data_IF_791918282554
#
_entry.id   IF_791918282554
#
_cell.length_a   1.000
_cell.length_b   1.000
_cell.length_c   1.000
_cell.angle_alpha   90.00
_cell.angle_beta   90.00
_cell.angle_gamma   90.00
#
_symmetry.space_group_name_H-M   'P 1'
#
loop_
_entity.id
_entity.type
_entity.pdbx_description
1 polymer ?
#
# COMPACT_ATOMS: atom_id res chain seq x y z
N UNK A 1 0.31 -10.11 -18.08
CA UNK A 1 0.84 -9.63 -16.45
C UNK A 1 1.28 -7.91 -16.76
N UNK A 2 1.12 -7.27 -16.09
CA UNK A 2 1.87 -5.79 -16.50
C UNK A 2 3.12 -5.68 -16.63
N UNK A 3 3.54 -4.01 -16.57
CA UNK A 3 4.74 -3.93 -16.87
C UNK A 3 5.71 -4.57 -16.62
N UNK A 4 6.60 -5.50 -16.83
CA UNK A 4 7.63 -6.30 -16.45
C UNK A 4 8.91 -5.29 -17.04
N UNK A 5 9.89 -4.70 -16.08
CA UNK A 5 10.83 -4.46 -15.94
C UNK A 5 12.32 -5.17 -15.45
N UNK A 6 13.21 -5.14 -16.44
CA UNK A 6 14.36 -6.49 -16.11
C UNK A 6 15.50 -5.25 -15.02
N UNK A 7 16.13 -5.27 -14.10
CA UNK A 7 17.50 -4.76 -13.47
C UNK A 7 17.07 -3.13 -13.26
N UNK A 8 16.06 -3.28 -13.02
CA UNK A 8 14.84 -2.41 -12.43
C UNK A 8 15.82 -1.31 -11.62
N UNK A 9 16.70 0.05 -11.54
CA UNK A 9 16.55 0.60 -10.21
C UNK A 9 15.67 0.90 -9.25
N UNK A 10 16.04 0.39 -8.24
CA UNK A 10 15.14 1.06 -6.95
C UNK A 10 15.32 2.05 -6.59
N UNK A 11 16.70 2.87 -6.93
CA UNK A 11 16.68 4.12 -6.55
C UNK A 11 15.30 5.43 -6.75
N UNK A 12 15.20 4.77 -7.92
CA UNK A 12 13.77 5.65 -8.51
C UNK A 12 12.40 5.34 -8.17
N UNK A 13 12.22 4.12 -7.51
CA UNK A 13 11.16 3.84 -7.11
C UNK A 13 11.25 4.28 -5.26
N UNK A 14 11.85 5.10 -5.04
CA UNK A 14 12.24 5.14 -3.21
C UNK A 14 12.05 6.95 -3.13
N UNK A 15 11.65 7.77 -2.20
CA UNK A 15 12.01 8.54 -1.55
C UNK A 15 13.03 8.86 -1.35
N UNK A 16 14.08 8.14 -0.91
CA UNK A 16 15.17 8.82 -0.30
C UNK A 16 15.92 8.49 -1.73
N UNK A 17 16.02 7.85 -2.66
CA UNK A 17 16.76 7.70 -3.80
C UNK A 17 17.72 7.07 -3.78
N UNK A 18 17.81 6.28 -2.69
CA UNK A 18 18.70 4.97 -2.72
C UNK A 18 18.04 3.98 -2.75
N UNK A 19 19.08 3.06 -3.46
CA UNK A 19 19.06 1.01 -3.42
C UNK A 19 19.27 0.52 -5.25
N UNK A 20 20.08 -0.43 -4.70
CA UNK A 20 20.48 -1.20 -6.20
C UNK A 20 19.26 -1.89 -7.16
N UNK A 21 19.60 -2.49 -8.20
CA UNK A 21 18.93 -2.62 -9.23
C UNK A 21 18.00 -3.99 -8.61
N UNK A 22 16.75 -4.43 -9.15
CA UNK A 22 15.76 -5.09 -8.60
C UNK A 22 15.78 -6.42 -9.51
N UNK A 23 16.18 -7.44 -10.19
CA UNK A 23 16.03 -8.29 -11.07
C UNK A 23 14.71 -8.45 -11.61
N UNK A 24 13.68 -8.53 -11.16
CA UNK A 24 12.23 -8.03 -11.79
C UNK A 24 11.75 -6.91 -10.78
N UNK A 25 11.09 -6.33 -12.00
CA UNK A 25 10.10 -4.82 -11.47
C UNK A 25 8.93 -4.81 -12.12
N UNK A 26 8.09 -5.62 -11.16
CA UNK A 26 6.14 -5.69 -11.94
C UNK A 26 5.57 -5.03 -11.57
N UNK A 27 4.98 -4.51 -12.43
CA UNK A 27 3.68 -3.18 -12.13
C UNK A 27 2.51 -3.46 -12.52
N UNK A 28 1.73 -4.22 -11.79
CA UNK A 28 0.68 -4.79 -11.48
C UNK A 28 -0.77 -3.77 -11.40
N UNK A 29 -2.03 -4.05 -12.46
CA UNK A 29 -2.93 -3.39 -12.59
C UNK A 29 -4.62 -3.43 -12.20
N UNK A 30 -4.25 -4.63 -11.69
CA UNK A 30 -5.46 -5.41 -11.45
C UNK A 30 -5.39 -7.16 -10.22
N UNK A 31 -5.86 -7.17 -9.25
CA UNK A 31 -5.85 -8.37 -8.57
C UNK A 31 -5.30 -9.68 -9.15
N UNK A 32 -6.23 -10.02 -10.12
CA UNK A 32 -5.37 -11.20 -11.14
C UNK A 32 -4.15 -11.60 -11.56
N UNK A 33 -3.46 -10.01 -12.13
CA UNK A 33 -2.22 -10.01 -12.08
C UNK A 33 -1.18 -10.47 -11.04
N UNK A 34 -1.74 -9.75 -9.98
CA UNK A 34 -0.90 -9.48 -8.68
C UNK A 34 -1.09 -11.14 -8.35
N UNK A 35 -2.25 -11.49 -8.43
CA UNK A 35 -2.27 -13.30 -7.61
C UNK A 35 -1.69 -14.46 -8.55
N UNK A 36 -1.21 -13.90 -10.06
CA UNK A 36 -0.53 -14.57 -10.93
C UNK A 36 1.08 -14.45 -10.54
N UNK A 37 1.17 -13.52 -10.16
CA UNK A 37 2.80 -13.07 -9.54
C UNK A 37 2.97 -13.68 -9.11
N UNK A 38 2.56 -13.64 -7.76
CA UNK A 38 2.34 -14.19 -6.34
C UNK A 38 2.25 -15.55 -6.43
N UNK A 39 1.51 -16.86 -7.24
CA UNK A 39 1.74 -17.65 -7.12
C UNK A 39 2.62 -18.55 -7.79
N UNK A 40 2.99 -17.29 -8.94
CA UNK A 40 4.40 -18.21 -9.91
C UNK A 40 5.69 -17.81 -9.25
N UNK A 41 5.76 -17.11 -8.03
CA UNK A 41 7.02 -16.80 -6.88
C UNK A 41 7.20 -17.41 -5.74
N UNK A 42 5.71 -18.03 -5.38
CA UNK A 42 5.48 -19.18 -4.69
C UNK A 42 5.92 -20.39 -5.03
N UNK A 43 5.32 -20.87 -6.58
CA UNK A 43 6.06 -22.01 -7.07
C UNK A 43 7.52 -22.29 -7.44
N UNK A 44 8.00 -21.72 -8.16
CA UNK A 44 8.86 -20.97 -7.96
C UNK A 44 10.34 -20.87 -7.08
N UNK A 45 9.58 -20.98 -5.51
CA UNK A 45 10.77 -20.61 -4.48
C UNK A 45 11.26 -19.12 -4.59
N UNK A 46 10.78 -17.90 -5.24
CA UNK A 46 10.95 -16.99 -5.33
C UNK A 46 11.08 -15.98 -4.53
N UNK A 47 12.04 -14.98 -4.27
CA UNK A 47 11.58 -14.15 -3.28
C UNK A 47 11.23 -12.83 -3.70
N UNK A 48 9.94 -12.09 -2.80
CA UNK A 48 9.40 -11.35 -3.76
C UNK A 48 8.86 -10.04 -1.87
N UNK A 49 8.92 -8.91 -2.82
CA UNK A 49 8.85 -7.73 -2.19
C UNK A 49 7.53 -7.23 -2.81
N UNK A 50 7.02 -6.51 -2.55
CA UNK A 50 5.60 -5.83 -2.70
C UNK A 50 6.17 -4.26 -2.09
N UNK A 51 5.81 -3.53 -2.97
CA UNK A 51 6.40 -1.82 -2.82
C UNK A 51 5.05 -1.07 -3.46
N UNK A 52 4.51 0.10 -2.31
CA UNK A 52 4.13 1.00 -3.07
C UNK A 52 4.88 2.21 -3.67
N UNK A 53 4.70 3.78 -3.08
CA UNK A 53 5.62 4.59 -3.39
C UNK A 53 7.05 4.65 -3.20
N UNK A 54 7.47 3.59 -2.48
CA UNK A 54 8.54 3.62 -1.51
C UNK A 54 8.72 4.87 -0.57
N UNK A 55 8.17 5.37 0.02
CA UNK A 55 8.63 6.75 0.96
C UNK A 55 8.48 6.20 2.12
N UNK A 56 8.87 5.10 2.93
CA UNK A 56 9.13 4.58 3.89
C UNK A 56 10.39 3.59 3.75
N UNK A 57 10.86 3.31 2.29
CA UNK A 57 11.61 1.99 2.06
C UNK A 57 13.10 2.63 1.78
N UNK A 58 13.66 1.63 2.72
CA UNK A 58 15.59 2.09 1.98
C UNK A 58 15.86 0.35 1.53
N UNK A 59 16.75 0.70 0.63
CA UNK A 59 17.16 -0.52 0.09
C UNK A 59 18.31 -0.40 -0.38
N UNK A 60 19.07 -1.63 0.14
CA UNK A 60 20.91 -1.76 -0.28
C UNK A 60 20.94 -1.40 -1.49
N UNK A 61 22.06 -1.09 -1.41
CA UNK A 61 22.81 -0.77 -3.21
C UNK A 61 23.27 -1.96 -4.03
N UNK A 62 22.84 -3.50 -3.25
CA UNK A 62 23.07 -4.68 -4.17
C UNK A 62 21.96 -4.82 -4.58
N UNK A 63 22.19 -5.81 -5.40
CA UNK A 63 20.96 -6.43 -6.77
C UNK A 63 20.10 -7.04 -5.44
N UNK A 64 18.69 -6.65 -5.69
CA UNK A 64 17.51 -7.88 -4.90
C UNK A 64 17.42 -8.65 -6.20
N UNK A 65 17.56 -9.71 -5.56
CA UNK A 65 17.61 -11.24 -6.20
C UNK A 65 16.45 -11.96 -6.65
N UNK A 66 15.16 -10.83 -6.20
CA UNK A 66 13.79 -11.23 -6.44
C UNK A 66 13.18 -10.55 -7.35
N UNK A 67 11.65 -10.71 -7.04
CA UNK A 67 10.27 -9.80 -7.95
C UNK A 67 9.96 -8.94 -7.09
N UNK A 68 10.71 -7.82 -7.09
CA UNK A 68 9.63 -6.33 -6.70
C UNK A 68 8.33 -6.44 -7.65
N UNK A 69 7.36 -6.24 -6.67
CA UNK A 69 5.63 -6.11 -7.57
C UNK A 69 4.92 -4.38 -6.66
N UNK A 70 5.13 -3.66 -7.99
CA UNK A 70 4.52 -2.66 -7.61
C UNK A 70 3.11 -2.41 -7.78
N UNK A 71 2.41 -2.05 -6.89
CA UNK A 71 0.54 -2.01 -6.86
C UNK A 71 0.45 0.12 -6.79
N UNK A 72 1.33 0.89 -7.58
CA UNK A 72 0.72 2.10 -7.84
C UNK A 72 -0.20 2.28 -9.13
N UNK A 73 -0.07 1.06 -10.03
CA UNK A 73 -1.13 1.51 -11.05
C UNK A 73 -2.46 0.77 -10.60
N UNK A 74 -2.66 0.08 -8.94
CA UNK A 74 -4.15 0.21 -9.00
C UNK A 74 -4.55 1.31 -7.90
N UNK A 75 -5.00 2.35 -8.47
CA UNK A 75 -5.16 3.24 -8.00
C UNK A 75 -6.81 4.00 -7.91
N UNK A 76 -7.61 2.97 -8.20
CA UNK A 76 -8.82 3.36 -8.50
C UNK A 76 -10.00 3.66 -6.96
N UNK A 77 -10.62 4.56 -6.98
CA UNK A 77 -11.27 4.61 -5.47
C UNK A 77 -12.38 4.92 -6.15
N UNK A 78 -13.94 4.85 -5.35
CA UNK A 78 -15.05 5.25 -5.14
C UNK A 78 -15.55 5.97 -3.63
N UNK A 79 -16.91 6.56 -3.69
CA UNK A 79 -17.28 7.76 -2.57
C UNK A 79 -18.34 7.08 -2.38
N UNK A 80 -18.99 6.59 -1.74
CA UNK A 80 -20.36 6.35 -1.22
C UNK A 80 -21.06 6.95 0.24
N UNK A 81 -21.41 7.88 -0.17
CA UNK A 81 -21.79 8.91 0.91
C UNK A 81 -20.76 9.08 1.92
N UNK A 82 -20.80 8.75 3.39
CA UNK A 82 -19.72 8.66 3.97
C UNK A 82 -18.57 7.52 4.08
N UNK A 83 -18.74 6.95 2.92
CA UNK A 83 -17.65 5.78 2.74
C UNK A 83 -17.13 5.65 1.47
N UNK A 84 -15.26 5.71 1.80
CA UNK A 84 -14.59 5.38 0.60
C UNK A 84 -13.95 4.10 0.14
N UNK A 85 -14.21 3.74 -0.83
CA UNK A 85 -13.74 2.27 -0.73
C UNK A 85 -12.22 3.09 -2.03
N UNK A 86 -11.39 2.41 -1.24
CA UNK A 86 -9.95 2.57 -2.41
C UNK A 86 -8.87 1.58 -2.50
N UNK A 87 -8.50 1.32 -3.94
CA UNK A 87 -7.32 0.11 -4.06
C UNK A 87 -5.97 0.78 -3.51
N UNK A 88 -4.86 0.60 -3.30
CA UNK A 88 -4.55 0.28 -2.50
C UNK A 88 -2.97 0.87 -2.94
N UNK A 89 -3.08 1.08 -4.44
CA UNK A 89 -2.09 2.46 -4.86
C UNK A 89 -2.69 3.85 -5.32
N UNK A 90 -3.57 3.96 -4.45
CA UNK A 90 -4.16 5.50 -4.28
C UNK A 90 -3.26 5.93 -3.43
N UNK A 91 -3.11 7.47 -3.80
CA UNK A 91 -2.25 7.98 -3.11
C UNK A 91 -3.02 9.00 -1.81
N UNK A 92 -2.58 8.81 -0.55
CA UNK A 92 -3.23 9.18 0.60
C UNK A 92 -3.63 10.38 0.64
N UNK A 93 -2.50 11.71 -0.20
CA UNK A 93 -2.73 13.13 -0.27
C UNK A 93 -3.45 12.90 -1.37
N UNK A 94 -3.46 12.73 -2.69
CA UNK A 94 -4.98 12.85 -3.54
C UNK A 94 -6.08 12.75 -3.27
N UNK A 95 -6.71 11.33 -2.15
CA UNK A 95 -7.39 11.31 -1.37
C UNK A 95 -8.09 11.75 -0.43
N UNK A 96 -7.31 12.33 0.54
CA UNK A 96 -7.51 13.62 1.43
C UNK A 96 -7.96 14.75 0.71
N UNK A 97 -7.48 15.34 -0.21
CA UNK A 97 -8.13 16.44 -0.95
C UNK A 97 -9.48 16.42 -1.59
N UNK A 98 -9.40 15.28 -2.29
CA UNK A 98 -10.38 14.77 -3.27
C UNK A 98 -11.87 14.81 -2.22
N UNK A 99 -11.25 14.39 -1.35
CA UNK A 99 -12.40 14.07 -0.07
C UNK A 99 -12.84 15.72 0.90
N UNK A 100 -11.78 15.91 0.90
CA UNK A 100 -12.10 17.67 1.26
C UNK A 100 -13.39 18.47 0.07
N UNK A 101 -12.81 18.02 -1.04
CA UNK A 101 -12.94 18.92 -2.10
C UNK A 101 -14.85 18.65 -2.07
N UNK A 102 -15.16 17.76 -1.32
CA UNK A 102 -16.58 17.24 -1.45
C UNK A 102 -16.90 17.06 0.19
N UNK A 103 -16.26 17.40 0.95
CA UNK A 103 -16.84 17.97 1.84
C UNK A 103 -17.13 16.83 3.12
N UNK A 104 -16.22 16.08 3.13
CA UNK A 104 -15.79 14.87 4.00
C UNK A 104 -14.44 15.17 4.71
N UNK A 105 -14.80 14.91 5.71
CA UNK A 105 -13.63 15.10 7.01
C UNK A 105 -13.12 13.52 7.62
N UNK A 106 -12.40 13.87 8.02
CA UNK A 106 -11.40 12.83 8.54
C UNK A 106 -10.44 12.16 7.88
N UNK A 107 -9.79 12.99 6.62
CA UNK A 107 -8.36 12.53 6.46
C UNK A 107 -7.27 13.47 5.79
N UNK A 108 -7.83 14.65 6.68
CA UNK A 108 -7.10 15.75 6.83
C UNK A 108 -5.75 15.48 6.89
N UNK A 109 -5.38 14.97 8.33
CA UNK A 109 -4.21 13.98 8.26
C UNK A 109 -3.38 13.63 7.27
N UNK A 110 -4.13 12.90 6.25
CA UNK A 110 -3.46 12.24 5.44
C UNK A 110 -2.97 13.24 4.62
N UNK A 111 -3.36 14.56 4.01
CA UNK A 111 -2.67 15.77 3.24
C UNK A 111 -0.98 15.81 3.19
N UNK A 112 -0.34 15.74 3.94
CA UNK A 112 1.10 15.37 4.00
C UNK A 112 2.06 14.32 4.39
N UNK A 113 1.39 13.47 4.03
CA UNK A 113 2.17 11.98 4.22
C UNK A 113 2.25 11.68 2.66
N UNK A 114 3.44 11.06 2.28
CA UNK A 114 3.56 10.84 1.08
C UNK A 114 3.32 9.38 1.24
N UNK A 115 2.94 8.46 0.37
CA UNK A 115 2.44 7.03 0.12
C UNK A 115 1.34 6.85 -0.47
N UNK A 116 1.29 5.60 -0.50
CA UNK A 116 -0.36 4.57 -1.09
C UNK A 116 -0.99 4.70 0.41
N UNK A 117 -2.58 4.38 0.06
CA UNK A 117 -2.96 4.10 1.31
C UNK A 117 -2.73 2.52 1.75
N UNK A 118 -2.03 1.62 0.92
CA UNK A 118 -1.93 0.03 0.85
C UNK A 118 -0.86 0.48 2.02
N UNK A 119 0.69 1.35 1.39
CA UNK A 119 1.80 0.83 2.45
C UNK A 119 1.20 1.98 3.86
N UNK A 120 0.33 3.02 3.72
CA UNK A 120 -0.32 3.63 5.02
C UNK A 120 -0.85 2.88 6.12
N UNK A 121 -1.55 2.03 5.16
CA UNK A 121 -2.11 1.42 6.36
C UNK A 121 -1.11 0.50 6.68
N UNK A 122 -0.51 -0.06 6.25
CA UNK A 122 0.25 -1.12 6.30
C UNK A 122 1.46 -1.00 7.88
N UNK A 123 1.79 0.48 7.32
CA UNK A 123 2.19 1.07 8.58
C UNK A 123 1.75 1.94 9.83
N UNK A 124 0.24 1.64 9.28
CA UNK A 124 -0.56 3.00 10.53
C UNK A 124 -0.23 3.92 10.64
N UNK A 125 0.05 4.88 9.01
CA UNK A 125 0.50 6.30 8.99
C UNK A 125 -0.34 7.08 9.53
N UNK A 126 0.41 7.93 10.62
CA UNK A 126 -0.29 8.73 11.18
C UNK A 126 0.34 10.29 11.05
N UNK A 127 -0.36 11.72 11.00
CA UNK A 127 -0.02 12.63 11.51
C UNK A 127 -1.20 13.73 12.37
N UNK A 128 -0.57 14.61 13.14
CA UNK A 128 -1.27 15.50 13.83
C UNK A 128 -2.38 14.75 14.75
N UNK A 129 -1.97 13.57 15.86
CA UNK A 129 -3.00 13.11 16.59
C UNK A 129 -3.80 12.01 16.12
N UNK A 130 -3.61 11.87 14.24
CA UNK A 130 -4.58 11.05 13.85
C UNK A 130 -4.05 10.12 13.27
N UNK A 131 -3.80 8.39 12.78
CA UNK A 131 -4.05 7.46 12.15
C UNK A 131 -4.88 6.42 11.69
N UNK A 132 -4.68 6.19 10.72
CA UNK A 132 -5.24 5.04 9.44
C UNK A 132 -6.39 4.37 10.38
N UNK A 133 -5.99 3.67 11.40
CA UNK A 133 -6.58 2.63 12.05
C UNK A 133 -7.74 3.16 12.74
N UNK A 134 -8.16 4.27 12.75
CA UNK A 134 -9.05 5.35 13.34
C UNK A 134 -10.34 5.46 12.46
N UNK A 135 -9.83 5.58 11.43
CA UNK A 135 -10.54 5.64 10.21
C UNK A 135 -10.92 4.45 9.03
N UNK A 136 -10.42 3.49 9.34
CA UNK A 136 -9.92 2.39 8.60
C UNK A 136 -11.45 1.49 8.77
N UNK A 137 -12.42 1.48 8.52
CA UNK A 137 -13.63 0.49 8.83
C UNK A 137 -13.97 -0.90 8.88
N UNK A 138 -13.61 -1.23 7.31
CA UNK A 138 -13.31 -3.01 6.87
C UNK A 138 -12.15 -2.84 5.85
N UNK A 139 -11.79 -4.14 6.06
CA UNK A 139 -10.67 -4.21 4.66
C UNK A 139 -11.33 -5.37 4.43
N UNK A 140 -11.29 -5.66 2.91
CA UNK A 140 -11.87 -6.63 1.97
C UNK A 140 -10.87 -7.40 1.61
N UNK A 141 -10.76 -8.48 2.13
CA UNK A 141 -9.79 -9.51 2.08
C UNK A 141 -9.96 -10.21 0.78
N UNK A 142 -9.57 -10.10 -0.59
CA UNK A 142 -9.77 -11.04 -1.84
C UNK A 142 -9.04 -12.18 -1.69
N UNK A 143 -7.88 -12.35 -0.93
CA UNK A 143 -7.63 -13.42 -0.92
C UNK A 143 -7.59 -14.19 0.82
N UNK A 144 -8.18 -15.47 1.15
CA UNK A 144 -8.47 -16.02 2.07
C UNK A 144 -6.41 -16.87 2.20
N UNK A 145 -5.82 -15.87 1.80
CA UNK A 145 -4.50 -16.32 1.42
C UNK A 145 -3.77 -15.92 2.98
N UNK A 146 -3.56 -17.16 3.61
CA UNK A 146 -3.30 -17.04 5.07
C UNK A 146 -1.37 -16.87 5.09
N UNK A 147 -0.73 -16.65 3.85
CA UNK A 147 0.29 -16.89 4.09
C UNK A 147 1.22 -16.21 3.11
N UNK A 148 0.66 -15.00 2.72
CA UNK A 148 2.05 -13.87 1.64
C UNK A 148 2.86 -13.43 2.56
N UNK A 149 2.73 -13.24 3.64
CA UNK A 149 3.68 -12.15 4.03
C UNK A 149 5.00 -12.70 5.41
N UNK A 150 5.72 -13.72 5.11
CA UNK A 150 7.50 -13.57 6.18
C UNK A 150 7.98 -12.72 5.77
N UNK A 151 7.65 -11.78 5.74
CA UNK A 151 8.59 -10.49 5.71
C UNK A 151 9.22 -10.64 7.34
N UNK A 152 10.45 -10.94 7.35
CA UNK A 152 11.68 -11.49 8.35
C UNK A 152 11.68 -9.32 8.99
N UNK A 153 10.06 -8.94 9.56
CA UNK A 153 10.38 -7.68 10.11
C UNK A 153 11.00 -8.22 11.79
N UNK A 154 12.23 -8.46 12.15
CA UNK A 154 12.38 -8.66 13.48
C UNK A 154 12.18 -7.49 14.59
N UNK A 155 11.41 -6.31 14.02
CA UNK A 155 11.44 -5.15 14.91
C UNK A 155 9.71 -4.72 15.12
N UNK A 156 9.33 -5.34 14.16
CA UNK A 156 7.82 -5.13 14.82
C UNK A 156 6.86 -5.69 15.03
N UNK A 157 7.39 -6.98 15.97
CA UNK A 157 6.38 -7.82 16.69
C UNK A 157 6.13 -7.28 18.03
N UNK A 158 6.64 -6.32 18.14
CA UNK A 158 6.02 -6.05 19.91
C UNK A 158 4.97 -5.01 20.01
N UNK A 159 4.35 -4.26 18.66
CA UNK A 159 2.93 -3.31 18.62
C UNK A 159 1.92 -3.96 18.54
N UNK A 160 1.93 -5.62 17.51
CA UNK A 160 0.49 -6.12 17.33
C UNK A 160 0.35 -7.11 17.72
N UNK A 161 0.00 -7.47 19.13
CA UNK A 161 -0.15 -8.33 19.64
C UNK A 161 -1.48 -8.81 18.97
N UNK A 162 -1.76 -10.32 18.40
CA UNK A 162 -2.93 -10.30 17.87
C UNK A 162 -3.67 -10.19 16.23
N UNK A 163 -3.26 -9.58 15.47
CA UNK A 163 -3.25 -9.02 14.17
C UNK A 163 -2.65 -10.20 13.19
N UNK A 164 -3.86 -11.20 12.35
CA UNK A 164 -3.18 -11.82 11.38
C UNK A 164 -3.09 -10.83 10.09
N UNK A 165 -2.00 -11.22 10.00
CA UNK A 165 -1.42 -10.27 8.62
C UNK A 165 -2.28 -10.75 7.30
N UNK A 166 -2.79 -10.00 6.63
CA UNK A 166 -3.68 -10.33 5.13
C UNK A 166 -3.30 -9.22 4.39
N UNK A 167 -2.80 -9.65 3.31
CA UNK A 167 -2.90 -8.97 2.12
C UNK A 167 -3.76 -7.94 1.65
N UNK A 168 -4.40 -6.75 1.74
CA UNK A 168 -5.20 -6.07 1.57
C UNK A 168 -5.20 -5.01 0.60
N UNK A 169 -6.03 -5.73 -0.92
CA UNK A 169 -5.94 -5.45 -1.92
C UNK A 169 -7.31 -3.78 -2.17
N UNK A 170 -8.08 -4.24 -1.16
CA UNK A 170 -9.20 -2.85 -1.17
C UNK A 170 -9.70 -2.40 0.46
N UNK A 171 -9.77 -1.33 0.53
CA UNK A 171 -9.86 -0.59 1.86
C UNK A 171 -11.60 -0.19 2.00
N UNK A 172 -12.39 -0.31 2.40
CA UNK A 172 -13.33 0.56 3.08
C UNK A 172 -12.82 1.60 4.23
N UNK A 173 -13.21 3.09 3.80
CA UNK A 173 -12.78 3.66 4.86
C UNK A 173 -13.92 4.22 5.23
N UNK A 174 -14.34 4.31 6.09
CA UNK A 174 -15.43 5.04 7.16
C UNK A 174 -14.85 6.95 6.97
N UNK A 175 -15.26 7.56 6.40
CA UNK A 175 -15.34 9.04 6.70
C UNK A 175 -16.35 9.70 7.85
N UNK A 176 -15.93 10.27 8.67
CA UNK A 176 -17.08 10.95 9.61
C UNK A 176 -17.44 12.71 8.48
N UNK A 177 -18.42 12.23 8.53
CA UNK A 177 -19.14 13.84 7.90
C UNK A 177 -19.23 14.57 9.35
N UNK A 178 -18.23 15.71 9.15
CA UNK A 178 -18.64 16.98 10.07
C UNK A 178 -18.90 17.72 9.05
N UNK A 179 -19.94 18.22 8.86
CA UNK A 179 -20.09 20.07 8.31
C UNK A 179 -19.30 21.00 9.04
N UNK A 180 -18.27 21.17 8.11
CA UNK A 180 -17.99 22.56 8.27
C UNK A 180 -19.59 23.75 8.16
N UNK A 181 -19.25 23.91 9.53
CA UNK A 181 -20.52 25.15 9.90
C UNK A 181 -19.33 26.48 9.42
N UNK A 182 -19.25 26.97 8.55
CA UNK A 182 -18.77 28.22 7.96
C UNK A 182 -19.90 29.12 8.83
#
# INVERSE_FOLDING_TARGET
>A
VGTVLKDEPLYKHTTYRVGGPAKLFIKVQNVDELIEVIKYCRKHRIQLFVIGRGSNLLFSDKSFEGIIISLEDMNQYHVNGSEVTAQCGVTMIKLAYDCAKIGLSGFEFMGGIPGNIGGGIFMNAGAYKSCLSEVVKKWLNYLKMKWIFHIDILSFKTILNGLSWKLLLFWKIKVLKKLMKL
#
